data_IF_968294373115
#
_entry.id   IF_968294373115
#
_cell.length_a   1.000
_cell.length_b   1.000
_cell.length_c   1.000
_cell.angle_alpha   90.00
_cell.angle_beta   90.00
_cell.angle_gamma   90.00
#
_symmetry.space_group_name_H-M   'P 1'
#
loop_
_entity.id
_entity.type
_entity.pdbx_description
1 polymer ?
#
# COMPACT_ATOMS: atom_id res chain seq x y z
N UNK A 1 12.13 30.31 2.97
CA UNK A 1 11.51 28.42 2.78
C UNK A 1 11.00 28.50 1.28
N UNK A 2 11.46 27.30 0.77
CA UNK A 2 11.64 26.91 -0.57
C UNK A 2 10.20 26.69 -1.24
N UNK A 3 9.38 27.10 -2.50
CA UNK A 3 8.21 27.06 -2.94
C UNK A 3 7.80 25.50 -3.44
N UNK A 4 6.95 24.61 -3.18
CA UNK A 4 6.84 23.74 -3.32
C UNK A 4 5.33 23.58 -4.41
N UNK A 5 5.65 22.70 -5.86
CA UNK A 5 4.16 22.93 -6.46
C UNK A 5 4.07 21.21 -6.29
N UNK A 6 3.44 20.76 -5.83
CA UNK A 6 2.29 19.72 -5.25
C UNK A 6 1.21 19.35 -6.75
N UNK A 7 2.35 18.27 -7.69
CA UNK A 7 0.64 18.07 -8.25
C UNK A 7 0.67 16.24 -8.32
N UNK A 8 -0.35 15.83 -7.96
CA UNK A 8 -0.89 14.56 -7.89
C UNK A 8 -2.27 14.61 -8.54
N UNK A 9 -2.30 12.97 -9.15
CA UNK A 9 -3.10 12.58 -10.46
C UNK A 9 -4.83 12.41 -9.05
N UNK A 10 -4.94 12.06 -8.32
CA UNK A 10 -5.99 11.92 -7.19
C UNK A 10 -5.56 12.45 -5.39
N UNK A 11 -6.60 12.83 -4.86
CA UNK A 11 -6.42 13.24 -3.35
C UNK A 11 -6.93 11.63 -2.82
N UNK A 12 -6.58 10.70 -2.63
CA UNK A 12 -6.85 9.01 -1.67
C UNK A 12 -6.93 9.30 -0.58
N UNK A 13 -7.52 8.80 0.49
CA UNK A 13 -8.20 9.36 1.69
C UNK A 13 -6.87 9.22 2.43
N UNK A 14 -6.21 7.88 2.28
CA UNK A 14 -5.25 7.07 3.01
C UNK A 14 -3.61 7.87 2.96
N UNK A 15 -3.90 9.15 1.72
CA UNK A 15 -2.26 10.24 1.78
C UNK A 15 -3.00 11.45 2.57
N UNK A 16 -3.86 11.70 2.84
CA UNK A 16 -4.55 12.52 3.49
C UNK A 16 -2.97 12.75 4.95
N UNK A 17 -2.83 11.59 5.30
CA UNK A 17 -2.20 12.11 6.72
C UNK A 17 -0.29 12.77 6.18
N UNK A 18 0.09 12.14 5.11
CA UNK A 18 1.48 12.72 4.64
C UNK A 18 1.05 14.15 3.92
N UNK A 19 0.23 14.42 3.23
CA UNK A 19 0.10 15.91 2.31
C UNK A 19 -0.16 16.67 3.60
N UNK A 20 -1.24 16.34 4.64
CA UNK A 20 -1.07 17.21 6.04
C UNK A 20 0.32 17.74 6.41
N UNK A 21 1.09 16.65 6.38
CA UNK A 21 2.22 16.72 7.12
C UNK A 21 3.85 17.28 6.68
N UNK A 22 3.14 17.31 4.85
CA UNK A 22 3.78 18.09 4.10
C UNK A 22 3.55 19.56 4.35
N UNK A 23 2.33 19.97 4.21
CA UNK A 23 1.64 21.43 4.45
C UNK A 23 2.07 21.87 6.09
N UNK A 24 2.53 21.19 6.92
CA UNK A 24 3.18 22.12 8.00
C UNK A 24 4.48 21.55 7.97
N UNK A 25 5.35 20.93 7.31
CA UNK A 25 6.50 21.23 7.62
C UNK A 25 7.13 22.05 5.70
N UNK A 26 6.65 22.20 4.96
CA UNK A 26 7.00 22.77 3.64
C UNK A 26 6.12 23.75 3.08
N UNK A 27 6.26 24.68 2.26
CA UNK A 27 5.74 25.59 1.61
C UNK A 27 5.32 24.64 0.37
N UNK A 28 3.95 24.43 0.48
CA UNK A 28 3.58 23.50 -0.47
C UNK A 28 2.03 24.12 -1.20
N UNK A 29 1.93 24.02 -2.15
CA UNK A 29 0.53 24.40 -3.47
C UNK A 29 0.35 22.91 -3.87
N UNK A 30 -0.96 22.76 -3.13
CA UNK A 30 -1.69 21.23 -3.69
C UNK A 30 -2.58 21.33 -5.18
N UNK A 31 -2.26 20.31 -5.96
CA UNK A 31 -3.14 20.74 -6.75
C UNK A 31 -3.62 18.80 -7.16
N UNK A 32 -4.93 18.93 -7.37
CA UNK A 32 -4.97 17.45 -7.66
C UNK A 32 -5.76 17.05 -8.95
N UNK A 33 -5.47 15.97 -9.63
CA UNK A 33 -6.31 15.37 -10.83
C UNK A 33 -7.72 14.82 -10.19
N UNK A 34 -8.29 14.09 -10.95
CA UNK A 34 -9.38 13.88 -10.93
C UNK A 34 -9.28 12.39 -10.98
N UNK A 35 -8.61 11.95 -11.87
CA UNK A 35 -8.27 10.68 -12.53
C UNK A 35 -7.81 9.76 -11.53
N UNK A 36 -9.05 8.62 -11.54
CA UNK A 36 -8.68 6.97 -11.16
C UNK A 36 -8.68 6.03 -11.63
N UNK A 37 -8.01 4.89 -11.35
CA UNK A 37 -8.02 3.51 -12.31
C UNK A 37 -8.76 2.71 -11.62
N UNK A 38 -8.86 2.82 -9.91
CA UNK A 38 -9.87 2.21 -9.49
C UNK A 38 -10.94 3.14 -8.87
N UNK A 39 -12.28 2.58 -7.62
CA UNK A 39 -13.10 3.37 -6.70
C UNK A 39 -12.42 3.48 -5.46
N UNK A 40 -11.90 4.45 -5.09
CA UNK A 40 -10.96 4.73 -4.10
C UNK A 40 -11.44 5.71 -3.38
N UNK A 41 -11.54 6.14 -2.06
CA UNK A 41 -12.42 7.05 -1.14
C UNK A 41 -11.46 8.60 -1.22
N UNK A 42 -12.39 9.71 -1.36
CA UNK A 42 -10.97 10.76 -1.53
C UNK A 42 -11.06 11.65 -0.40
N UNK A 43 -10.48 12.06 0.13
CA UNK A 43 -10.85 12.92 1.56
C UNK A 43 -10.77 14.60 1.12
N UNK A 44 -11.65 14.91 1.76
CA UNK A 44 -11.90 16.59 1.60
C UNK A 44 -11.03 17.47 1.34
N UNK A 45 -10.40 18.08 0.08
CA UNK A 45 -9.36 18.80 -0.36
C UNK A 45 -9.47 20.11 0.68
N UNK A 46 -10.66 20.29 1.13
CA UNK A 46 -10.36 21.75 1.45
C UNK A 46 -10.30 22.09 3.18
N UNK A 47 -9.91 20.47 3.63
CA UNK A 47 -8.89 20.65 4.70
C UNK A 47 -7.70 19.82 4.86
N UNK A 48 -6.80 20.33 3.47
CA UNK A 48 -5.64 20.18 3.25
C UNK A 48 -4.97 21.78 3.64
N UNK A 49 -4.13 22.48 4.32
CA UNK A 49 -3.59 23.43 4.00
C UNK A 49 -2.60 23.89 2.75
N UNK A 50 -2.61 24.55 2.29
CA UNK A 50 -2.11 24.48 0.54
C UNK A 50 -2.77 24.38 -0.29
N UNK A 51 -4.55 23.88 -0.35
CA UNK A 51 -4.87 23.70 -1.56
C UNK A 51 -5.16 24.36 -2.51
N UNK A 52 -4.96 24.34 -2.81
CA UNK A 52 -5.11 25.35 -4.84
C UNK A 52 -6.53 24.84 -5.38
N UNK A 53 -6.46 23.79 -6.24
CA UNK A 53 -7.56 23.63 -7.35
C UNK A 53 -7.16 21.89 -7.23
N UNK A 54 -8.34 21.45 -8.23
CA UNK A 54 -8.54 20.87 -8.70
C UNK A 54 -8.55 20.89 -9.89
N UNK A 55 -7.95 19.77 -10.55
CA UNK A 55 -8.17 20.00 -12.30
C UNK A 55 -8.67 18.53 -12.77
N UNK A 56 -9.73 18.66 -14.23
CA UNK A 56 -10.48 17.86 -14.45
C UNK A 56 -9.57 17.52 -15.38
N UNK A 57 -9.83 16.03 -15.48
CA UNK A 57 -8.93 15.05 -16.66
C UNK A 57 -10.03 15.02 -18.05
N UNK A 58 -8.63 15.49 -18.68
CA UNK A 58 -9.16 15.11 -20.72
C UNK A 58 -9.02 14.06 -21.16
N UNK A 59 -9.92 13.37 -21.79
CA UNK A 59 -8.78 12.04 -22.68
C UNK A 59 -8.73 12.52 -23.81
N UNK A 60 -7.23 12.42 -24.41
CA UNK A 60 -6.78 13.04 -25.41
C UNK A 60 -6.62 11.86 -26.81
N UNK A 61 -6.40 12.66 -27.82
CA UNK A 61 -6.67 11.88 -29.30
C UNK A 61 -5.42 11.17 -29.31
N UNK A 62 -4.86 10.78 -28.45
CA UNK A 62 -3.48 9.68 -28.26
C UNK A 62 -3.99 8.52 -26.67
N UNK A 63 -4.49 7.84 -27.47
CA UNK A 63 -5.03 6.42 -26.29
C UNK A 63 -3.89 6.07 -25.02
N UNK A 64 -4.82 6.42 -24.37
CA UNK A 64 -3.56 6.17 -22.78
C UNK A 64 -3.20 7.42 -22.25
N UNK A 65 -2.88 8.68 -22.85
CA UNK A 65 -2.70 10.08 -22.87
C UNK A 65 -3.98 10.76 -22.06
N UNK A 66 -3.29 11.42 -21.10
CA UNK A 66 -4.49 12.16 -20.27
C UNK A 66 -3.46 13.96 -19.88
N UNK A 67 -5.04 14.66 -20.77
CA UNK A 67 -4.36 16.07 -20.35
C UNK A 67 -4.59 16.58 -18.89
N UNK A 68 -4.81 17.64 -18.49
CA UNK A 68 -5.64 18.20 -17.55
C UNK A 68 -6.29 19.82 -17.60
N UNK A 69 -7.08 20.03 -17.67
CA UNK A 69 -8.04 21.09 -18.16
C UNK A 69 -7.22 22.26 -16.64
N UNK A 70 -7.13 23.19 -17.33
CA UNK A 70 -6.69 24.25 -16.54
C UNK A 70 -4.84 24.45 -15.63
N UNK A 71 -3.96 23.06 -16.12
CA UNK A 71 -2.61 23.00 -15.52
C UNK A 71 -1.64 23.68 -15.94
N UNK A 72 -1.68 24.72 -17.04
CA UNK A 72 -0.77 25.73 -17.65
C UNK A 72 -1.00 26.76 -15.85
N UNK A 73 -1.34 27.23 -14.76
CA UNK A 73 -1.09 27.72 -13.65
C UNK A 73 0.11 27.26 -13.16
N UNK A 74 0.07 25.39 -13.51
CA UNK A 74 1.60 24.87 -12.63
C UNK A 74 2.72 25.57 -12.99
N UNK A 75 2.72 25.74 -14.26
CA UNK A 75 4.25 26.78 -14.99
C UNK A 75 4.38 27.66 -14.03
N UNK A 76 4.77 28.36 -12.85
CA UNK A 76 5.19 29.45 -11.98
C UNK A 76 6.86 29.52 -11.96
N UNK A 77 7.01 30.87 -12.10
CA UNK A 77 8.38 31.25 -11.52
C UNK A 77 8.40 30.46 -9.80
N UNK A 78 7.48 31.13 -9.47
CA UNK A 78 7.67 31.07 -7.79
C UNK A 78 7.79 30.08 -7.43
N UNK A 79 7.73 28.42 -8.23
CA UNK A 79 8.14 27.22 -7.37
C UNK A 79 9.53 27.18 -7.82
N UNK A 80 10.24 26.69 -6.71
CA UNK A 80 11.68 25.84 -6.74
C UNK A 80 11.94 24.31 -6.51
N UNK A 81 10.36 23.92 -6.69
CA UNK A 81 10.24 22.37 -6.60
C UNK A 81 9.25 21.91 -6.99
N UNK A 82 8.95 20.91 -8.13
CA UNK A 82 7.88 20.12 -8.46
C UNK A 82 7.93 18.92 -7.62
N UNK A 83 6.69 18.15 -7.13
CA UNK A 83 6.39 16.73 -6.87
C UNK A 83 5.29 16.35 -7.15
N UNK A 84 5.87 15.63 -8.43
CA UNK A 84 4.15 15.24 -9.08
C UNK A 84 3.74 13.48 -9.05
N UNK A 85 2.52 13.26 -9.36
CA UNK A 85 2.57 11.42 -9.69
C UNK A 85 3.48 11.39 -10.77
N UNK A 86 4.46 10.35 -10.78
CA UNK A 86 5.37 9.82 -11.89
C UNK A 86 4.83 9.10 -12.57
N UNK A 87 3.62 9.47 -13.39
CA UNK A 87 3.12 8.68 -14.53
C UNK A 87 3.10 9.34 -15.63
N UNK A 88 4.32 8.38 -16.72
CA UNK A 88 4.24 9.09 -17.61
C UNK A 88 2.70 9.21 -19.08
N UNK A 89 1.86 8.60 -18.51
CA UNK A 89 0.65 9.40 -19.07
C UNK A 89 0.03 10.49 -19.04
N UNK A 90 0.79 11.12 -18.40
CA UNK A 90 0.07 12.27 -17.86
C UNK A 90 1.06 13.73 -18.93
N UNK A 91 -0.01 13.76 -19.99
CA UNK A 91 1.27 15.49 -20.12
C UNK A 91 1.85 16.10 -19.60
N UNK A 92 0.69 16.71 -18.94
CA UNK A 92 1.54 17.97 -18.10
C UNK A 92 2.80 17.88 -17.58
N UNK A 93 3.15 16.13 -17.20
CA UNK A 93 4.55 15.86 -16.43
C UNK A 93 5.75 16.31 -17.32
N UNK A 94 5.27 15.24 -18.66
CA UNK A 94 6.23 16.07 -19.74
C UNK A 94 6.18 17.66 -19.90
N UNK A 95 5.61 18.07 -20.12
CA UNK A 95 5.80 19.98 -19.74
C UNK A 95 6.35 20.39 -18.57
N UNK A 96 6.42 19.80 -17.66
CA UNK A 96 6.77 20.04 -16.14
C UNK A 96 8.32 19.95 -16.39
N UNK A 97 8.58 18.48 -16.74
CA UNK A 97 10.39 17.94 -16.34
C UNK A 97 10.63 19.34 -17.30
N UNK A 98 10.30 19.29 -18.54
CA UNK A 98 10.70 20.24 -19.77
C UNK A 98 11.21 21.83 -19.62
N UNK A 99 9.97 22.43 -18.58
CA UNK A 99 9.79 23.58 -17.97
C UNK A 99 10.82 23.63 -16.98
N UNK A 100 11.25 22.98 -16.49
CA UNK A 100 11.99 22.96 -14.87
C UNK A 100 13.40 23.17 -15.16
N UNK A 101 13.66 22.07 -16.40
CA UNK A 101 15.00 22.16 -16.68
C UNK A 101 15.61 23.56 -17.51
N UNK A 102 14.37 24.23 -18.14
CA UNK A 102 14.78 25.65 -18.35
C UNK A 102 14.77 26.67 -17.71
N UNK A 103 13.98 26.26 -16.77
CA UNK A 103 13.65 27.30 -15.23
C UNK A 103 14.60 27.02 -14.36
N UNK A 104 15.84 25.98 -14.24
CA UNK A 104 16.72 25.54 -13.36
C UNK A 104 15.83 25.46 -12.41
N UNK A 105 14.56 24.95 -12.42
CA UNK A 105 13.86 23.99 -10.91
C UNK A 105 13.68 22.55 -10.89
N UNK A 106 13.78 22.18 -9.90
CA UNK A 106 14.20 20.83 -9.21
C UNK A 106 12.66 19.87 -9.70
N UNK A 107 12.16 18.37 -9.92
CA UNK A 107 11.19 17.54 -9.97
C UNK A 107 11.69 16.66 -9.51
N UNK A 108 11.01 15.75 -9.06
CA UNK A 108 10.97 14.94 -7.88
C UNK A 108 9.38 13.82 -8.48
N UNK A 109 9.92 12.85 -8.87
CA UNK A 109 8.59 12.41 -9.19
C UNK A 109 8.40 11.00 -8.20
N UNK A 110 6.98 11.33 -7.72
CA UNK A 110 6.18 10.14 -7.11
C UNK A 110 5.86 9.20 -7.37
N UNK A 111 6.76 7.57 -7.64
CA UNK A 111 6.11 6.59 -8.11
C UNK A 111 6.41 5.35 -8.01
N UNK A 112 5.50 4.86 -8.63
CA UNK A 112 5.63 2.92 -8.84
C UNK A 112 6.73 2.78 -9.44
N UNK A 113 7.58 3.06 -10.72
CA UNK A 113 8.40 2.75 -11.28
C UNK A 113 7.86 1.75 -12.34
N UNK A 114 8.30 1.23 -12.56
CA UNK A 114 8.86 -0.23 -13.72
C UNK A 114 8.74 -1.11 -13.05
N UNK A 115 7.91 -1.92 -13.33
CA UNK A 115 7.29 -3.43 -12.56
C UNK A 115 8.16 -4.72 -13.23
N UNK A 116 8.45 -4.15 -14.34
CA UNK A 116 8.70 -5.40 -15.34
C UNK A 116 9.78 -5.22 -16.29
N UNK A 117 10.71 -6.04 -16.57
CA UNK A 117 11.49 -6.20 -18.28
C UNK A 117 10.77 -5.78 -19.28
N UNK A 118 11.46 -4.31 -19.40
CA UNK A 118 10.49 -3.81 -20.36
C UNK A 118 11.08 -4.51 -22.12
N UNK A 119 10.68 -4.84 -22.21
CA UNK A 119 11.56 -5.79 -24.02
C UNK A 119 11.25 -5.08 -25.35
N UNK A 120 10.11 -4.04 -25.14
CA UNK A 120 9.76 -2.88 -26.24
C UNK A 120 10.90 -1.99 -26.21
N UNK A 121 12.15 -1.64 -27.36
CA UNK A 121 12.89 -0.88 -27.44
C UNK A 121 11.84 0.81 -27.44
N UNK A 122 11.17 1.01 -27.94
CA UNK A 122 10.37 2.67 -28.00
C UNK A 122 9.70 2.52 -26.74
N UNK A 123 8.74 1.28 -25.95
CA UNK A 123 8.55 1.69 -25.09
C UNK A 123 9.68 2.15 -23.75
N UNK A 124 10.62 1.16 -23.86
CA UNK A 124 12.02 1.33 -22.55
C UNK A 124 12.63 3.15 -23.33
N UNK A 125 12.56 3.37 -24.12
CA UNK A 125 12.93 4.88 -24.39
C UNK A 125 12.18 6.02 -24.10
N UNK A 126 10.71 5.77 -24.17
CA UNK A 126 9.39 6.75 -23.91
C UNK A 126 10.09 6.84 -22.05
N UNK A 127 9.89 5.44 -21.45
CA UNK A 127 10.20 5.64 -20.16
C UNK A 127 11.48 6.03 -19.46
N UNK A 128 12.88 5.80 -20.02
CA UNK A 128 14.16 6.03 -20.23
C UNK A 128 13.68 7.82 -20.48
N UNK A 129 13.52 8.15 -21.51
CA UNK A 129 13.45 9.77 -21.06
C UNK A 129 12.59 10.54 -20.29
N UNK A 130 11.38 9.71 -19.92
CA UNK A 130 10.72 10.46 -19.19
C UNK A 130 11.33 10.57 -17.32
N UNK A 131 11.79 9.35 -17.26
CA UNK A 131 12.41 9.20 -15.73
C UNK A 131 13.71 10.14 -15.60
N UNK A 132 14.91 9.67 -16.32
CA UNK A 132 16.19 10.12 -16.36
C UNK A 132 16.11 11.91 -16.34
N UNK A 133 15.20 12.27 -17.06
CA UNK A 133 14.90 13.74 -16.70
C UNK A 133 14.04 14.28 -15.57
N UNK A 134 14.50 13.70 -14.46
CA UNK A 134 13.82 14.16 -12.80
C UNK A 134 15.16 13.94 -12.19
N UNK A 135 15.06 15.04 -11.14
CA UNK A 135 15.94 15.26 -10.40
C UNK A 135 15.68 14.33 -9.78
N UNK A 136 14.95 13.66 -8.95
CA UNK A 136 14.66 12.54 -8.10
C UNK A 136 13.62 11.78 -8.27
N UNK A 137 13.68 10.17 -7.90
CA UNK A 137 12.70 9.74 -8.34
C UNK A 137 12.20 8.90 -7.00
N UNK A 138 11.08 8.91 -6.31
CA UNK A 138 10.41 9.10 -5.04
C UNK A 138 10.14 7.65 -5.22
N UNK A 139 10.83 6.23 -4.83
CA UNK A 139 10.31 5.24 -5.23
C UNK A 139 9.39 4.56 -3.76
N UNK A 140 8.35 3.55 -4.29
CA UNK A 140 7.51 3.14 -3.12
C UNK A 140 8.15 1.95 -2.80
N UNK A 141 9.26 1.39 -3.24
CA UNK A 141 9.68 -0.16 -3.07
C UNK A 141 11.73 -0.16 -3.56
N UNK A 142 12.40 -0.74 -2.95
CA UNK A 142 13.71 -0.47 -3.62
C UNK A 142 13.75 -1.82 -4.74
N UNK A 143 12.45 -2.86 -4.57
CA UNK A 143 12.87 -4.26 -5.96
C UNK A 143 12.28 -3.64 -6.75
N UNK A 144 11.89 -2.40 -7.19
CA UNK A 144 12.15 -2.18 -8.86
C UNK A 144 12.83 -1.22 -9.26
N UNK A 145 13.94 -0.72 -8.30
CA UNK A 145 14.90 0.31 -8.74
C UNK A 145 15.83 -0.75 -9.88
N UNK A 146 16.14 -1.98 -9.64
CA UNK A 146 16.62 -2.39 -11.07
C UNK A 146 15.97 -2.39 -11.75
N UNK A 147 14.47 -2.41 -12.33
CA UNK A 147 13.69 -1.91 -13.35
C UNK A 147 14.35 -0.95 -14.13
N UNK A 148 14.26 0.53 -12.95
CA UNK A 148 14.26 1.23 -13.45
C UNK A 148 15.58 1.86 -13.71
N UNK A 149 16.84 1.04 -13.13
CA UNK A 149 18.24 0.82 -14.03
C UNK A 149 18.54 0.03 -15.03
N UNK A 150 17.62 -0.59 -15.77
CA UNK A 150 17.21 -1.31 -16.93
C UNK A 150 16.93 0.06 -18.20
N UNK A 151 16.03 0.34 -17.54
CA UNK A 151 15.58 2.25 -18.31
C UNK A 151 16.29 3.26 -18.03
N UNK A 152 17.59 3.13 -17.37
CA UNK A 152 18.74 3.93 -17.52
C UNK A 152 18.65 5.00 -15.98
N UNK A 153 18.21 4.79 -15.30
CA UNK A 153 17.86 5.64 -14.23
C UNK A 153 18.91 4.96 -13.03
N UNK A 154 19.38 6.42 -12.61
CA UNK A 154 20.81 6.32 -11.74
C UNK A 154 20.20 6.19 -10.42
N UNK A 155 21.11 5.29 -9.76
CA UNK A 155 20.50 4.46 -8.08
C UNK A 155 20.30 6.31 -7.17
N UNK A 156 21.86 6.94 -7.51
CA UNK A 156 22.10 8.78 -7.13
C UNK A 156 20.40 9.28 -7.51
N UNK A 157 19.62 9.13 -8.64
CA UNK A 157 18.02 10.11 -8.17
C UNK A 157 17.12 9.33 -7.34
N UNK A 158 17.30 7.81 -7.45
CA UNK A 158 16.29 7.31 -6.40
C UNK A 158 16.14 6.94 -4.76
N UNK A 159 15.60 7.42 -4.48
CA UNK A 159 14.76 7.04 -2.80
C UNK A 159 13.92 6.42 -2.72
N UNK A 160 13.85 5.48 -1.83
CA UNK A 160 12.89 4.67 -1.68
C UNK A 160 11.67 5.42 -0.19
N UNK A 161 10.52 5.74 -0.46
CA UNK A 161 9.88 6.73 0.34
C UNK A 161 9.17 6.39 1.04
N UNK A 162 8.68 4.86 0.59
CA UNK A 162 7.63 3.75 0.45
C UNK A 162 6.19 4.29 0.74
N UNK A 163 5.53 3.62 0.98
CA UNK A 163 3.42 4.06 0.95
C UNK A 163 3.50 4.39 2.40
N UNK A 164 2.53 4.85 3.70
CA UNK A 164 1.77 5.10 4.91
C UNK A 164 0.78 5.28 4.76
N UNK A 165 0.25 4.71 5.99
CA UNK A 165 -1.40 5.29 6.74
C UNK A 165 -0.81 6.07 7.89
N UNK A 166 -2.14 6.37 8.29
CA UNK A 166 -2.39 7.47 9.55
C UNK A 166 -1.58 7.01 10.93
N UNK A 167 -0.11 6.43 10.90
CA UNK A 167 1.04 6.00 11.79
C UNK A 167 0.69 7.03 13.08
N UNK A 168 0.38 7.94 13.18
CA UNK A 168 -0.06 8.81 14.45
C UNK A 168 -1.20 8.37 15.20
N UNK A 169 -2.21 8.13 14.81
CA UNK A 169 -3.48 7.78 14.93
C UNK A 169 -3.41 6.36 15.25
N UNK A 170 -2.74 4.96 14.45
CA UNK A 170 -2.46 3.81 14.55
C UNK A 170 -1.37 3.74 16.22
N UNK A 171 -0.71 4.70 16.16
CA UNK A 171 -0.31 4.26 17.59
C UNK A 171 -1.05 4.84 18.52
N UNK A 172 -1.39 5.78 18.86
CA UNK A 172 -2.55 6.04 20.09
C UNK A 172 -3.34 5.14 19.84
N UNK A 173 -3.87 4.42 19.42
CA UNK A 173 -5.21 3.46 19.38
C UNK A 173 -4.04 2.04 19.27
N UNK A 174 -3.04 1.63 18.95
CA UNK A 174 -2.09 0.34 20.06
C UNK A 174 -1.78 0.62 21.40
N UNK A 175 -1.78 1.97 21.91
CA UNK A 175 -1.24 2.29 23.42
C UNK A 175 -2.39 1.61 24.04
N UNK A 176 -3.80 1.57 23.52
CA UNK A 176 -4.91 1.11 24.25
C UNK A 176 -5.18 0.01 24.12
N UNK A 177 -4.91 -1.09 23.43
CA UNK A 177 -5.23 -2.44 23.04
C UNK A 177 -4.72 -3.91 24.05
N UNK A 178 -5.31 -4.25 23.95
CA UNK A 178 -5.16 -5.46 25.25
C UNK A 178 -5.82 -7.09 24.34
N UNK A 179 -5.17 -7.64 24.78
CA UNK A 179 -5.96 -9.14 24.34
C UNK A 179 -7.66 -9.33 24.47
N UNK A 180 -8.22 -9.41 23.87
CA UNK A 180 -9.81 -9.65 24.44
C UNK A 180 -10.43 -11.06 23.53
N UNK A 181 -11.84 -11.61 24.36
CA UNK A 181 -12.08 -12.55 23.87
C UNK A 181 -13.15 -12.75 22.82
N UNK A 182 -13.02 -11.57 21.88
CA UNK A 182 -13.82 -11.09 20.44
C UNK A 182 -14.19 -12.85 19.98
N UNK A 183 -12.88 -13.17 19.68
CA UNK A 183 -12.72 -14.27 18.90
C UNK A 183 -13.65 -15.61 19.51
N UNK A 184 -12.57 -15.82 20.85
CA UNK A 184 -13.66 -17.06 21.28
C UNK A 184 -15.27 -16.74 21.99
N UNK A 185 -15.58 -15.51 21.68
CA UNK A 185 -17.01 -15.09 21.92
C UNK A 185 -17.60 -15.71 20.87
N UNK A 186 -17.22 -15.70 19.60
CA UNK A 186 -17.66 -16.01 17.91
C UNK A 186 -17.94 -17.05 17.98
N UNK A 187 -16.66 -17.74 17.96
CA UNK A 187 -16.05 -19.02 17.46
C UNK A 187 -16.44 -20.37 18.52
N UNK A 188 -16.86 -19.67 19.89
CA UNK A 188 -16.89 -20.98 21.29
C UNK A 188 -15.89 -21.63 21.34
N UNK A 189 -14.71 -21.35 20.53
CA UNK A 189 -13.13 -22.01 21.14
C UNK A 189 -11.62 -20.82 21.41
N UNK A 190 -10.96 -21.68 21.48
CA UNK A 190 -9.59 -20.42 21.71
C UNK A 190 -8.66 -20.98 20.31
N UNK A 191 -9.11 -21.39 19.23
CA UNK A 191 -8.32 -21.95 18.44
C UNK A 191 -7.49 -20.46 17.66
N UNK A 192 -6.60 -20.56 17.26
CA UNK A 192 -5.96 -19.75 16.48
C UNK A 192 -6.38 -18.85 15.24
N UNK A 193 -6.76 -17.99 14.98
CA UNK A 193 -7.49 -16.83 14.04
C UNK A 193 -6.16 -16.59 13.09
N UNK A 194 -7.17 -16.77 11.57
CA UNK A 194 -6.33 -16.15 10.55
C UNK A 194 -7.52 -15.09 9.85
N UNK A 195 -6.44 -13.40 9.75
CA UNK A 195 -7.57 -12.75 9.51
C UNK A 195 -7.25 -12.03 8.00
N UNK A 196 -8.34 -11.94 7.29
CA UNK A 196 -8.15 -11.00 6.26
C UNK A 196 -8.89 -9.54 6.29
N UNK A 197 -8.05 -8.90 5.96
CA UNK A 197 -9.02 -7.49 5.73
C UNK A 197 -8.68 -6.62 4.11
N UNK A 198 -9.76 -6.44 4.08
CA UNK A 198 -9.42 -5.80 2.63
C UNK A 198 -11.32 -5.81 1.51
N UNK A 199 -11.03 -5.41 0.23
CA UNK A 199 -12.06 -5.51 -1.07
C UNK A 199 -11.76 -7.10 -1.04
N UNK A 200 -12.99 -7.75 -0.76
CA UNK A 200 -13.76 -9.16 -1.02
C UNK A 200 -13.25 -9.24 -2.75
N UNK A 201 -12.64 -9.56 -3.40
CA UNK A 201 -12.79 -9.54 -4.97
C UNK A 201 -12.26 -11.14 -5.61
N UNK A 202 -12.66 -11.63 -6.78
CA UNK A 202 -12.23 -12.71 -7.16
C UNK A 202 -10.25 -12.23 -7.27
N UNK A 203 -9.94 -11.44 -7.74
CA UNK A 203 -8.42 -11.33 -8.06
C UNK A 203 -7.44 -11.79 -6.76
N UNK A 204 -8.34 -11.40 -5.38
CA UNK A 204 -7.84 -11.55 -3.74
C UNK A 204 -7.24 -13.39 -3.61
N UNK A 205 -8.27 -13.83 -4.28
CA UNK A 205 -8.03 -15.57 -4.50
C UNK A 205 -8.28 -15.87 -2.84
N UNK A 206 -9.37 -15.02 -2.64
CA UNK A 206 -9.69 -15.44 -1.20
C UNK A 206 -9.94 -17.11 -0.78
N UNK A 207 -10.47 -18.04 -1.48
CA UNK A 207 -10.54 -19.08 -1.86
C UNK A 207 -9.67 -19.88 -1.65
N UNK A 208 -8.28 -19.53 -1.47
CA UNK A 208 -7.23 -20.27 -1.25
C UNK A 208 -6.98 -20.51 0.48
N UNK A 209 -7.33 -19.48 1.15
CA UNK A 209 -7.39 -19.58 2.68
C UNK A 209 -8.40 -20.85 2.97
N UNK A 210 -9.65 -20.16 2.51
CA UNK A 210 -11.07 -21.66 2.54
C UNK A 210 -10.01 -22.77 2.28
N UNK A 211 -9.78 -23.48 1.27
CA UNK A 211 -8.53 -24.52 0.57
C UNK A 211 -7.86 -25.29 2.01
N UNK A 212 -7.14 -23.68 2.45
CA UNK A 212 -6.14 -24.43 3.25
C UNK A 212 -7.01 -24.73 5.23
N UNK A 213 -8.01 -24.29 5.00
CA UNK A 213 -8.79 -24.17 6.32
C UNK A 213 -8.91 -25.46 5.86
N UNK A 214 -9.47 -26.03 5.20
CA UNK A 214 -9.99 -27.28 4.95
C UNK A 214 -8.95 -28.48 5.08
N UNK A 215 -8.33 -28.54 4.48
CA UNK A 215 -6.45 -28.72 4.25
C UNK A 215 -6.15 -29.32 6.01
N UNK A 216 -6.08 -28.05 6.39
CA UNK A 216 -5.60 -28.35 7.88
C UNK A 216 -6.53 -28.90 8.72
N UNK A 217 -8.02 -28.92 8.52
CA UNK A 217 -8.52 -30.08 8.96
C UNK A 217 -8.57 -31.30 8.62
N UNK A 218 -8.09 -32.01 7.67
CA UNK A 218 -7.58 -33.30 6.86
C UNK A 218 -6.58 -33.46 8.16
N UNK A 219 -5.36 -32.13 8.41
CA UNK A 219 -4.45 -32.58 8.81
C UNK A 219 -4.24 -32.71 10.59
N UNK A 220 -5.70 -32.63 10.84
CA UNK A 220 -5.89 -32.41 12.13
C UNK A 220 -5.51 -31.27 12.79
N UNK A 221 -5.19 -30.16 12.12
CA UNK A 221 -4.93 -28.74 12.64
C UNK A 221 -5.83 -27.49 12.84
N UNK A 222 -6.73 -27.48 14.05
CA UNK A 222 -7.39 -26.26 13.99
C UNK A 222 -7.13 -24.84 14.23
N UNK A 223 -8.09 -24.00 13.23
CA UNK A 223 -7.63 -22.72 13.14
C UNK A 223 -9.52 -21.77 12.67
N UNK A 224 -9.33 -20.36 12.94
CA UNK A 224 -10.21 -19.97 12.55
C UNK A 224 -9.96 -19.04 11.60
N UNK A 225 -10.89 -17.99 10.88
CA UNK A 225 -11.07 -17.92 10.07
C UNK A 225 -11.73 -16.27 9.79
N UNK A 226 -11.60 -15.19 9.95
CA UNK A 226 -12.23 -13.79 10.30
C UNK A 226 -11.89 -13.18 9.06
N UNK A 227 -12.95 -12.66 8.13
CA UNK A 227 -12.94 -11.81 6.44
C UNK A 227 -13.75 -10.88 6.85
N UNK A 228 -12.73 -9.39 7.21
CA UNK A 228 -13.34 -7.92 7.02
C UNK A 228 -13.04 -7.63 5.87
N UNK A 229 -14.43 -7.19 5.43
CA UNK A 229 -14.41 -6.44 3.71
C UNK A 229 -16.02 -6.68 3.67
N UNK A 230 -16.06 -6.11 2.20
CA UNK A 230 -17.40 -5.87 1.83
C UNK A 230 -17.44 -7.02 0.12
N UNK A 231 -18.42 -8.12 0.53
CA UNK A 231 -18.91 -9.38 -0.22
C UNK A 231 -19.40 -8.91 -1.76
N UNK A 232 -19.51 -7.31 -2.01
CA UNK A 232 -20.18 -7.25 -3.44
C UNK A 232 -20.01 -7.59 -4.65
N UNK A 233 -18.97 -8.68 -5.04
CA UNK A 233 -18.70 -9.24 -6.28
C UNK A 233 -18.06 -10.09 -5.93
N UNK A 234 -18.46 -11.78 -4.69
CA UNK A 234 -17.76 -12.80 -4.44
C UNK A 234 -18.53 -13.73 -4.10
N UNK A 235 -19.76 -14.01 -4.39
CA UNK A 235 -19.87 -15.69 -3.13
C UNK A 235 -19.45 -16.54 -3.18
N UNK A 236 -18.45 -16.84 -4.49
CA UNK A 236 -17.53 -17.99 -4.25
C UNK A 236 -17.22 -18.19 -3.44
N UNK A 237 -16.59 -17.38 -2.54
CA UNK A 237 -16.26 -18.14 -0.87
C UNK A 237 -17.15 -18.26 -0.16
N UNK A 238 -18.48 -18.00 -0.06
CA UNK A 238 -19.10 -18.74 0.88
C UNK A 238 -19.61 -19.57 0.53
N UNK A 239 -19.63 -20.02 -0.90
CA UNK A 239 -20.31 -21.20 -1.54
C UNK A 239 -19.43 -21.97 -1.11
N UNK A 240 -18.24 -21.83 -1.07
CA UNK A 240 -16.74 -22.93 -1.00
C UNK A 240 -16.92 -23.40 0.79
N UNK A 241 -16.98 -22.33 1.34
CA UNK A 241 -17.41 -22.18 3.02
C UNK A 241 -18.65 -23.44 3.58
N UNK A 242 -19.88 -22.89 2.60
CA UNK A 242 -20.77 -24.01 2.70
C UNK A 242 -20.29 -25.44 2.32
N UNK A 243 -20.04 -25.47 1.01
CA UNK A 243 -19.38 -26.90 0.37
C UNK A 243 -18.23 -28.14 1.28
N UNK A 244 -17.32 -26.74 2.06
CA UNK A 244 -16.02 -27.46 2.35
C UNK A 244 -17.00 -27.64 4.70
N UNK A 245 -18.41 -27.42 4.40
CA UNK A 245 -18.91 -27.53 5.93
C UNK A 245 -18.30 -26.65 7.17
N UNK A 246 -17.66 -25.77 6.39
CA UNK A 246 -16.75 -24.92 7.68
C UNK A 246 -17.50 -23.81 8.05
N UNK A 247 -18.93 -23.43 8.28
CA UNK A 247 -19.62 -22.07 8.81
C UNK A 247 -19.49 -21.44 9.96
N UNK A 248 -19.07 -22.89 10.65
CA UNK A 248 -18.78 -22.63 12.11
C UNK A 248 -17.27 -22.13 12.47
N UNK A 249 -16.31 -22.07 11.40
CA UNK A 249 -15.01 -21.78 11.27
C UNK A 249 -14.59 -20.61 10.87
N UNK A 250 -15.69 -19.72 9.64
CA UNK A 250 -15.30 -19.05 8.98
C UNK A 250 -16.36 -17.62 9.00
N UNK A 251 -15.46 -16.63 10.25
CA UNK A 251 -16.56 -15.31 10.55
C UNK A 251 -16.40 -14.52 9.28
N UNK A 252 -17.59 -13.89 8.69
CA UNK A 252 -17.87 -13.18 7.38
C UNK A 252 -18.03 -11.85 8.31
N UNK A 253 -17.63 -11.04 8.79
CA UNK A 253 -17.16 -10.02 9.60
C UNK A 253 -18.28 -8.60 8.95
N UNK A 254 -17.92 -8.36 7.65
CA UNK A 254 -18.79 -7.11 6.90
C UNK A 254 -17.46 -6.03 6.87
N UNK A 255 -17.73 -5.15 6.29
CA UNK A 255 -17.02 -4.20 6.08
C UNK A 255 -17.04 -3.10 7.49
N UNK A 256 -15.54 -2.97 7.37
CA UNK A 256 -15.56 -2.33 8.84
C UNK A 256 -14.37 -1.20 8.08
N UNK A 257 -15.13 0.17 8.42
CA UNK A 257 -14.37 1.45 8.21
C UNK A 257 -13.89 1.75 9.53
N UNK A 258 -14.18 1.40 11.20
CA UNK A 258 -13.63 1.90 12.12
C UNK A 258 -12.77 1.31 12.83
N UNK A 259 -11.40 2.27 12.64
CA UNK A 259 -10.43 1.64 12.90
C UNK A 259 -9.56 1.06 14.24
N UNK A 260 -10.40 1.57 15.22
CA UNK A 260 -10.08 0.59 16.45
C UNK A 260 -10.88 -0.59 16.48
N UNK A 261 -11.81 -0.79 15.94
CA UNK A 261 -12.30 -2.45 15.55
C UNK A 261 -11.32 -3.10 14.84
N UNK A 262 -11.07 -2.64 13.45
CA UNK A 262 -9.76 -2.95 12.48
C UNK A 262 -8.46 -3.52 13.62
N UNK A 263 -8.00 -2.22 14.04
CA UNK A 263 -7.12 -2.72 15.24
C UNK A 263 -6.99 -3.68 15.98
N UNK A 264 -8.27 -3.81 16.97
CA UNK A 264 -8.51 -5.01 18.03
C UNK A 264 -8.35 -6.25 16.86
N UNK A 265 -9.09 -6.57 16.14
CA UNK A 265 -9.50 -7.75 15.13
C UNK A 265 -7.50 -8.00 14.79
N UNK A 266 -7.23 -7.19 13.90
CA UNK A 266 -5.59 -7.42 13.68
C UNK A 266 -4.56 -7.92 15.17
N UNK A 267 -5.14 -7.00 16.60
CA UNK A 267 -4.06 -7.66 17.40
C UNK A 267 -4.25 -8.49 18.25
N UNK A 268 -5.47 -9.37 18.00
CA UNK A 268 -5.93 -10.19 18.94
C UNK A 268 -5.60 -11.47 17.57
N UNK A 269 -5.56 -11.53 15.95
CA UNK A 269 -5.42 -12.40 14.91
C UNK A 269 -4.22 -12.66 15.01
N UNK A 270 -3.70 -14.37 14.87
CA UNK A 270 -2.72 -14.99 14.60
C UNK A 270 -1.53 -14.44 13.40
N UNK A 271 -2.18 -14.34 12.35
CA UNK A 271 -1.73 -13.98 11.52
C UNK A 271 -2.70 -13.35 10.20
N UNK A 272 -2.26 -12.35 9.48
CA UNK A 272 -3.44 -11.66 8.08
C UNK A 272 -2.71 -12.55 7.13
N UNK A 273 -3.17 -12.91 6.61
CA UNK A 273 -3.63 -13.89 5.33
C UNK A 273 -3.95 -12.73 3.67
N UNK A 274 -2.79 -12.46 2.70
CA UNK A 274 -3.41 -12.05 1.91
C UNK A 274 -2.66 -13.15 0.93
N UNK A 275 -3.57 -13.87 0.00
CA UNK A 275 -3.52 -14.82 -1.01
C UNK A 275 -2.80 -14.26 -2.23
N UNK A 276 -3.34 -13.12 -2.73
CA UNK A 276 -2.56 -12.35 -3.50
C UNK A 276 -1.54 -11.34 -3.89
N UNK A 277 -2.13 -10.15 -4.72
CA UNK A 277 -1.27 -9.10 -4.41
C UNK A 277 -1.42 -8.44 -2.87
N UNK A 278 -0.70 -8.03 -1.97
CA UNK A 278 -0.86 -7.37 -0.91
C UNK A 278 -0.53 -6.09 -1.30
N UNK A 279 -1.14 -5.08 -0.29
CA UNK A 279 -0.84 -3.60 -0.46
C UNK A 279 -0.91 -3.08 0.45
N UNK A 280 -1.33 -1.86 0.80
CA UNK A 280 -1.52 -0.96 2.21
C UNK A 280 -2.09 -2.00 3.42
N UNK A 281 -3.17 -3.64 3.31
CA UNK A 281 -2.89 -4.59 4.28
C UNK A 281 -2.20 -4.90 5.09
N UNK A 282 -0.60 -4.78 4.28
CA UNK A 282 0.58 -5.64 5.27
C UNK A 282 0.59 -4.36 6.00
N UNK A 283 1.02 -3.08 5.57
CA UNK A 283 1.57 -1.90 6.23
C UNK A 283 0.63 -1.95 7.64
N UNK A 284 -0.80 -2.24 7.54
CA UNK A 284 -1.97 -2.10 8.24
C UNK A 284 -1.90 -2.89 9.26
N UNK A 285 -1.85 -4.65 9.10
CA UNK A 285 -1.97 -5.36 9.65
C UNK A 285 -0.14 -5.37 10.73
N UNK A 286 0.79 -4.94 9.87
CA UNK A 286 2.03 -4.72 10.98
C UNK A 286 2.20 -3.72 12.03
N UNK A 287 1.15 -2.78 11.59
CA UNK A 287 1.04 -1.92 12.05
C UNK A 287 0.56 -1.85 13.59
N UNK A 288 -0.51 -2.89 13.81
CA UNK A 288 -1.01 -3.36 15.26
C UNK A 288 -0.42 -4.85 15.57
N UNK A 289 0.74 -5.55 15.08
CA UNK A 289 1.70 -6.68 15.38
C UNK A 289 1.19 -7.56 14.79
N UNK A 290 0.20 -7.94 14.26
CA UNK A 290 0.00 -8.83 13.23
C UNK A 290 0.44 -9.18 11.71
N UNK A 291 1.33 -10.27 12.30
CA UNK A 291 2.43 -10.80 11.05
C UNK A 291 1.30 -11.15 9.60
N UNK A 292 2.22 -10.89 8.36
CA UNK A 292 1.46 -10.99 7.07
C UNK A 292 2.30 -12.22 6.66
N UNK A 293 1.01 -12.99 5.63
CA UNK A 293 1.55 -13.94 4.68
C UNK A 293 0.92 -13.48 3.40
N UNK A 294 1.82 -13.54 2.72
CA UNK A 294 1.38 -13.57 0.67
C UNK A 294 2.56 -14.33 0.46
N UNK A 295 1.90 -14.47 -1.19
CA UNK A 295 2.65 -15.02 -1.96
C UNK A 295 3.82 -14.39 -2.45
N UNK A 296 5.12 -15.78 -3.19
CA UNK A 296 6.27 -15.38 -3.58
C UNK A 296 6.51 -14.73 -4.93
N UNK A 297 5.24 -14.59 -5.98
CA UNK A 297 5.55 -13.93 -6.83
C UNK A 297 5.37 -12.31 -6.69
N UNK A 298 6.90 -11.82 -6.33
CA UNK A 298 6.67 -10.29 -6.32
C UNK A 298 6.66 -9.10 -7.65
N UNK A 299 7.05 -9.87 -8.72
CA UNK A 299 6.31 -8.91 -9.84
C UNK A 299 5.22 -8.53 -9.84
N UNK A 300 4.01 -9.47 -9.21
CA UNK A 300 2.56 -8.84 -8.99
C UNK A 300 2.34 -8.28 -7.89
N UNK A 301 3.09 -8.08 -7.05
CA UNK A 301 3.20 -7.54 -6.00
C UNK A 301 3.22 -5.89 -5.92
N UNK A 302 2.44 -5.77 -4.66
CA UNK A 302 1.85 -4.04 -4.77
C UNK A 302 3.20 -3.94 -3.67
N UNK A 303 3.75 -2.38 -3.75
CA UNK A 303 4.95 -2.64 -3.10
C UNK A 303 5.21 -2.76 -1.65
N UNK A 304 3.90 -2.38 -0.95
CA UNK A 304 4.28 -2.52 0.56
C UNK A 304 4.70 -4.47 0.81
N UNK A 305 4.75 -5.23 0.07
CA UNK A 305 5.32 -7.15 0.38
C UNK A 305 6.80 -6.21 0.97
N UNK A 306 7.50 -5.53 0.33
CA UNK A 306 8.97 -5.62 0.78
C UNK A 306 8.79 -4.93 2.69
N UNK A 307 7.12 -4.50 3.18
CA UNK A 307 7.29 -4.99 4.57
C UNK A 307 7.33 -6.24 5.44
N UNK A 308 6.85 -7.09 4.64
CA UNK A 308 6.85 -8.85 4.93
C UNK A 308 8.62 -9.49 4.81
N UNK A 309 8.89 -9.36 6.31
CA UNK A 309 10.35 -10.12 6.37
C UNK A 309 10.25 -11.54 6.39
N UNK A 310 10.59 -12.47 5.67
CA UNK A 310 10.32 -13.87 6.19
C UNK A 310 11.07 -14.23 7.31
N UNK A 311 10.50 -14.63 8.50
CA UNK A 311 10.16 -15.49 9.95
C UNK A 311 10.46 -14.34 10.69
N UNK A 312 10.05 -12.75 10.66
CA UNK A 312 10.73 -11.63 11.31
C UNK A 312 8.97 -11.07 11.69
N UNK A 313 8.44 -10.42 10.51
CA UNK A 313 7.15 -9.77 10.08
C UNK A 313 5.93 -10.77 9.42
N UNK A 314 6.68 -11.56 8.78
CA UNK A 314 5.41 -12.53 8.26
C UNK A 314 6.47 -13.48 7.20
N UNK A 315 5.14 -14.03 6.17
CA UNK A 315 6.22 -15.23 5.44
C UNK A 315 5.78 -15.15 3.95
N UNK A 316 6.29 -15.62 2.67
CA UNK A 316 6.06 -15.93 1.76
C UNK A 316 5.51 -17.04 1.50
N UNK A 317 4.61 -17.71 0.91
CA UNK A 317 4.39 -18.92 0.35
C UNK A 317 4.20 -19.49 -1.28
N UNK A 318 4.71 -20.46 -1.92
CA UNK A 318 4.82 -20.31 -3.43
C UNK A 318 3.40 -19.89 -3.91
N UNK A 319 3.34 -19.30 -5.04
CA UNK A 319 1.61 -18.92 -5.52
C UNK A 319 1.15 -19.96 -5.87
N UNK A 320 0.03 -20.12 -5.47
CA UNK A 320 -1.08 -21.00 -5.89
C UNK A 320 -0.76 -22.39 -5.24
N UNK A 321 -0.01 -22.57 -4.20
CA UNK A 321 0.48 -23.53 -3.19
C UNK A 321 -0.15 -23.87 -1.95
N UNK A 322 -1.31 -24.28 -1.94
CA UNK A 322 -2.09 -24.56 -0.74
C UNK A 322 -1.45 -25.00 0.54
N UNK A 323 -1.05 -26.07 0.39
CA UNK A 323 -0.02 -27.15 1.28
C UNK A 323 0.86 -25.98 1.57
N UNK A 324 2.06 -25.24 0.85
CA UNK A 324 2.71 -23.93 1.28
C UNK A 324 2.21 -23.29 2.35
N UNK A 325 0.98 -22.58 1.78
CA UNK A 325 0.35 -22.01 2.59
C UNK A 325 -0.27 -22.06 3.94
N UNK A 326 -0.96 -23.33 4.30
CA UNK A 326 -1.01 -24.21 5.15
C UNK A 326 0.15 -24.65 6.25
N UNK A 327 1.06 -24.65 5.52
CA UNK A 327 2.81 -24.90 6.45
C UNK A 327 3.21 -23.51 6.82
N UNK A 328 2.73 -22.16 6.46
CA UNK A 328 3.06 -20.84 6.95
C UNK A 328 2.13 -20.55 7.91
N UNK A 329 1.11 -20.85 7.93
CA UNK A 329 -0.75 -20.60 8.67
C UNK A 329 -0.26 -21.21 9.83
N UNK A 330 0.34 -22.48 9.79
CA UNK A 330 0.62 -23.44 10.55
C UNK A 330 1.53 -22.84 11.77
N UNK A 331 2.72 -22.51 11.34
CA UNK A 331 3.98 -21.88 11.62
C UNK A 331 3.75 -20.72 12.08
N UNK A 332 2.64 -19.69 11.98
CA UNK A 332 2.60 -18.03 12.48
C UNK A 332 1.08 -18.74 13.68
N UNK A 333 0.27 -19.49 13.54
CA UNK A 333 -0.44 -19.94 14.86
C UNK A 333 0.31 -20.97 15.88
N UNK A 334 0.87 -21.59 15.77
CA UNK A 334 1.98 -22.23 16.75
C UNK A 334 2.63 -21.17 17.61
N UNK A 335 3.01 -19.81 17.32
CA UNK A 335 3.89 -19.22 18.33
C UNK A 335 3.57 -19.41 19.71
N UNK A 336 4.56 -18.98 20.54
CA UNK A 336 4.26 -18.81 22.27
C UNK A 336 4.37 -17.61 22.46
N UNK A 337 3.60 -17.35 23.60
CA UNK A 337 2.74 -16.01 23.57
C UNK A 337 4.35 -14.94 23.65
N UNK A 338 5.36 -15.68 24.07
CA UNK A 338 6.57 -14.30 24.44
C UNK A 338 7.25 -14.23 22.74
N UNK A 339 7.38 -15.01 22.21
CA UNK A 339 7.35 -15.13 20.65
C UNK A 339 6.95 -14.03 19.48
N UNK A 340 5.61 -14.25 19.81
CA UNK A 340 4.26 -13.16 19.82
C UNK A 340 4.36 -11.93 19.96
N UNK A 341 4.95 -11.98 21.26
CA UNK A 341 5.34 -10.52 21.76
C UNK A 341 6.33 -9.85 21.34
N UNK A 342 7.45 -10.38 21.25
CA UNK A 342 8.63 -9.97 20.69
C UNK A 342 8.16 -9.65 18.97
N UNK A 343 7.76 -10.22 18.20
CA UNK A 343 7.33 -9.94 16.56
C UNK A 343 6.59 -8.59 16.43
N UNK A 344 5.37 -8.69 17.36
CA UNK A 344 4.74 -7.38 17.28
C UNK A 344 5.75 -6.48 17.56
N UNK A 345 6.36 -6.41 18.63
CA UNK A 345 7.80 -4.47 19.12
C UNK A 345 8.26 -4.89 17.66
N UNK A 346 8.76 -5.81 17.11
CA UNK A 346 9.73 -5.64 15.48
C UNK A 346 8.69 -5.11 14.45
N UNK A 347 7.82 -5.62 14.44
CA UNK A 347 6.65 -5.31 13.14
C UNK A 347 6.39 -3.64 13.86
N UNK A 348 5.92 -3.22 14.53
CA UNK A 348 5.84 -1.94 14.46
C UNK A 348 7.11 -1.12 14.83
N UNK A 349 8.18 -1.20 15.33
CA UNK A 349 9.36 -0.88 14.84
C UNK A 349 9.64 -0.69 13.36
N UNK A 350 9.60 -1.65 13.08
CA UNK A 350 9.71 -1.54 11.58
C UNK A 350 8.70 -0.56 10.55
N UNK A 351 7.78 -0.55 11.28
CA UNK A 351 6.40 0.27 10.30
C UNK A 351 6.93 1.87 11.08
N UNK A 352 7.08 1.77 11.54
CA UNK A 352 7.43 3.66 12.39
C UNK A 352 8.69 4.27 12.01
N UNK A 353 9.90 3.09 11.53
CA UNK A 353 11.13 3.60 11.04
C UNK A 353 11.28 3.96 9.75
N UNK A 354 10.40 2.87 9.02
CA UNK A 354 10.68 3.06 7.72
C UNK A 354 9.32 3.13 6.79
N UNK A 355 7.71 2.60 6.94
CA UNK A 355 6.53 2.86 6.44
C UNK A 355 5.43 3.74 6.87
N UNK A 356 6.33 4.93 7.85
CA UNK A 356 5.59 6.02 8.62
C UNK A 356 5.78 7.71 7.35
N UNK A 357 4.57 8.28 8.28
CA UNK A 357 4.40 9.74 7.54
C UNK A 357 5.82 10.45 8.16
N UNK A 358 6.17 10.39 9.09
CA UNK A 358 8.00 10.33 10.03
C UNK A 358 8.98 10.06 8.59
N UNK A 359 8.55 9.26 8.72
CA UNK A 359 9.47 8.29 7.66
C UNK A 359 10.02 9.07 6.03
N UNK A 360 8.82 9.64 5.31
CA UNK A 360 8.59 10.48 3.88
C UNK A 360 8.50 11.61 4.73
N UNK A 361 8.03 12.28 5.39
CA UNK A 361 9.01 13.59 5.66
C UNK A 361 10.42 13.69 6.01
N UNK A 362 10.83 12.75 6.77
CA UNK A 362 12.40 12.73 6.60
C UNK A 362 13.01 12.28 5.17
N UNK A 363 12.56 11.68 4.65
CA UNK A 363 13.23 11.20 3.01
C UNK A 363 13.12 13.29 2.25
N UNK A 364 11.95 13.69 2.13
CA UNK A 364 11.39 14.74 1.74
C UNK A 364 12.39 16.01 2.24
N UNK A 365 12.61 16.25 3.87
CA UNK A 365 13.76 16.92 4.08
C UNK A 365 15.15 16.96 3.46
N UNK A 366 15.76 15.81 3.23
CA UNK A 366 16.69 15.55 2.88
C UNK A 366 17.00 16.27 1.37
N UNK A 367 15.94 16.15 0.48
CA UNK A 367 15.89 16.43 -0.81
C UNK A 367 15.27 17.96 -1.33
N UNK A 368 14.92 18.41 -0.24
CA UNK A 368 14.21 20.08 -0.50
C UNK A 368 14.89 20.83 0.17
N UNK A 369 15.90 21.02 0.11
CA UNK A 369 16.88 21.51 1.06
C UNK A 369 16.90 23.32 0.46
#
# INVERSE_FOLDING_TARGET
MAKICCFFNYPPHYRFPIYKAMSETFDCDFFFGDTVFEPIRKFDVNNLNGFKQNFKAVKTKFKGYIWYKGCLQLFRFKYDYYILTGENCIIPNWLILLWAKITNRKVLLWTHGVHETISKKTTRFVLSMFYTHADYLLMYNNYNWRYMEQVGCNCKQMRTIHNSLDTSLQTQIYSTLKPTNVFKNYFGNDNPVVIYIGRIQKRKKLEQVIEALALGQKQKFEFNVVIVGSTLDNDSVMHLVERYGLCDKVWFYGPCFDEKNNAQLLYDSSVCVCPAEVGLTAIHALSYGCPVISNDNFEKQMPEFESIIEGKTGSFYRENDISDLLTKIMYWCKLSDTRRMQIRKDTRKLILSEWSVDYQIKVLKELLK
#
